data_IF_432958606573
#
_entry.id   IF_432958606573
#
_cell.length_a   1.000
_cell.length_b   1.000
_cell.length_c   1.000
_cell.angle_alpha   90.00
_cell.angle_beta   90.00
_cell.angle_gamma   90.00
#
_symmetry.space_group_name_H-M   'P 1'
#
loop_
_entity.id
_entity.type
_entity.pdbx_description
1 polymer ?
#
# COMPACT_ATOMS: atom_id res chain seq x y z
N UNK A 1 -4.95 16.70 -27.74
CA UNK A 1 -6.17 16.98 -28.19
C UNK A 1 -6.94 16.82 -26.70
N UNK A 2 -8.11 18.01 -26.26
CA UNK A 2 -8.71 18.48 -25.16
C UNK A 2 -9.87 17.04 -24.59
N UNK A 3 -9.83 16.50 -23.81
CA UNK A 3 -10.24 15.66 -23.09
C UNK A 3 -11.66 16.22 -23.12
N UNK A 4 -12.66 15.92 -24.06
CA UNK A 4 -14.24 15.96 -24.09
C UNK A 4 -15.14 15.65 -22.87
N UNK A 5 -15.88 16.57 -22.07
CA UNK A 5 -16.50 16.48 -21.09
C UNK A 5 -17.21 14.60 -20.66
N UNK A 6 -17.10 14.41 -21.88
CA UNK A 6 -18.03 13.40 -22.17
C UNK A 6 -17.26 12.13 -21.69
N UNK A 7 -15.89 12.14 -22.48
CA UNK A 7 -15.14 11.25 -22.03
C UNK A 7 -14.70 11.12 -20.55
N UNK A 8 -14.58 12.07 -19.75
CA UNK A 8 -14.45 12.12 -18.58
C UNK A 8 -15.19 11.29 -18.03
N UNK A 9 -17.10 11.92 -18.13
CA UNK A 9 -17.48 11.30 -17.16
C UNK A 9 -17.65 9.84 -17.45
N UNK A 10 -17.26 8.94 -18.88
CA UNK A 10 -17.02 7.72 -19.28
C UNK A 10 -16.05 7.24 -18.33
N UNK A 11 -14.95 7.63 -18.24
CA UNK A 11 -14.26 7.59 -17.48
C UNK A 11 -14.16 7.19 -15.48
N UNK A 12 -14.58 7.81 -15.15
CA UNK A 12 -15.40 8.26 -14.14
C UNK A 12 -16.20 7.17 -13.60
N UNK A 13 -17.18 6.75 -14.01
CA UNK A 13 -18.26 5.44 -14.07
C UNK A 13 -16.89 4.12 -14.55
N UNK A 14 -16.39 3.93 -15.55
CA UNK A 14 -15.61 2.92 -15.60
C UNK A 14 -14.83 3.00 -14.34
N UNK A 15 -14.31 3.63 -13.78
CA UNK A 15 -13.00 3.63 -12.84
C UNK A 15 -13.73 3.01 -11.69
N UNK A 16 -15.28 3.87 -11.19
CA UNK A 16 -16.10 3.44 -10.22
C UNK A 16 -16.63 2.13 -9.98
N UNK A 17 -16.58 1.42 -11.26
CA UNK A 17 -16.92 -0.22 -11.48
C UNK A 17 -15.97 -1.40 -11.73
N UNK A 18 -14.57 -0.82 -11.31
CA UNK A 18 -13.43 -1.51 -11.13
C UNK A 18 -12.58 -1.49 -12.36
N UNK A 19 -13.08 -1.02 -13.82
CA UNK A 19 -12.55 -1.11 -14.91
C UNK A 19 -11.79 0.01 -15.39
N UNK A 20 -10.16 -0.07 -14.84
CA UNK A 20 -9.30 1.01 -15.22
C UNK A 20 -8.54 0.92 -16.35
N UNK A 21 -9.22 0.46 -17.54
CA UNK A 21 -9.03 0.37 -18.93
C UNK A 21 -8.18 1.61 -19.35
N UNK A 22 -9.33 2.39 -19.00
CA UNK A 22 -9.12 4.43 -19.29
C UNK A 22 -8.92 5.20 -18.94
N UNK A 23 -7.87 4.22 -17.66
CA UNK A 23 -7.68 5.40 -16.63
C UNK A 23 -6.06 5.51 -17.19
N UNK A 24 -5.48 6.86 -16.79
CA UNK A 24 -4.25 7.32 -17.60
C UNK A 24 -3.32 6.81 -16.42
N UNK A 25 -2.23 6.35 -17.10
CA UNK A 25 -1.05 5.43 -16.25
C UNK A 25 -0.48 5.91 -15.13
N UNK A 26 -0.51 7.84 -15.34
CA UNK A 26 0.27 8.09 -14.55
C UNK A 26 -0.58 8.61 -13.48
N UNK A 27 -2.20 8.42 -13.16
CA UNK A 27 -2.66 9.20 -12.13
C UNK A 27 -3.52 7.82 -11.69
N UNK A 28 -3.40 6.66 -12.20
CA UNK A 28 -4.04 5.74 -11.25
C UNK A 28 -3.28 4.28 -11.53
N UNK A 29 -3.14 3.84 -10.52
CA UNK A 29 -2.16 3.18 -10.08
C UNK A 29 -2.54 1.29 -10.51
N UNK A 30 -3.81 1.37 -10.73
CA UNK A 30 -4.29 0.17 -11.33
C UNK A 30 -4.99 0.54 -12.72
N UNK A 31 -4.45 1.48 -13.40
CA UNK A 31 -4.01 1.49 -14.55
C UNK A 31 -3.61 0.49 -15.47
N UNK A 32 -3.68 0.39 -17.15
CA UNK A 32 -2.72 -1.07 -17.32
C UNK A 32 -1.68 -0.06 -18.25
N UNK A 33 -0.51 -0.43 -17.47
CA UNK A 33 0.28 0.04 -17.62
C UNK A 33 0.80 1.33 -17.10
N UNK A 34 0.16 1.50 -15.40
CA UNK A 34 0.25 2.39 -14.60
C UNK A 34 1.54 1.30 -13.98
N UNK A 35 2.50 1.32 -13.93
CA UNK A 35 3.81 1.33 -13.09
C UNK A 35 4.01 2.63 -12.88
N UNK A 36 4.00 2.75 -11.18
CA UNK A 36 4.56 3.63 -10.62
C UNK A 36 6.44 2.87 -10.58
N UNK A 37 7.21 3.60 -11.74
CA UNK A 37 8.61 3.46 -12.34
C UNK A 37 9.08 3.86 -10.01
N UNK A 38 9.56 2.58 -9.77
CA UNK A 38 10.33 2.70 -8.54
C UNK A 38 11.91 3.20 -9.30
N UNK A 39 12.28 4.50 -9.21
CA UNK A 39 13.29 4.89 -9.53
C UNK A 39 14.73 4.67 -8.34
N UNK A 40 15.23 4.01 -8.90
CA UNK A 40 16.73 3.21 -8.14
C UNK A 40 17.63 4.44 -8.12
N UNK A 41 17.78 5.23 -7.26
CA UNK A 41 18.85 6.28 -7.05
C UNK A 41 20.61 5.44 -7.65
N UNK A 42 20.85 6.12 -8.70
CA UNK A 42 22.38 5.75 -9.41
C UNK A 42 23.63 5.37 -8.36
N UNK A 43 23.38 5.60 -6.88
CA UNK A 43 24.88 5.22 -6.30
C UNK A 43 23.56 5.03 -5.11
N UNK A 44 24.09 3.40 -5.22
CA UNK A 44 23.49 2.38 -3.98
C UNK A 44 22.91 0.91 -4.77
N UNK A 45 23.38 0.37 -4.12
CA UNK A 45 22.54 -1.24 -4.83
C UNK A 45 21.52 -1.22 -4.41
N UNK A 46 20.32 -2.02 -5.32
CA UNK A 46 19.02 -2.37 -5.16
C UNK A 46 18.95 -2.15 -3.42
N UNK A 47 19.95 -2.80 -2.97
CA UNK A 47 19.22 -2.94 -1.20
C UNK A 47 19.50 -1.88 -1.07
N UNK A 48 19.96 -0.81 -1.28
CA UNK A 48 20.26 0.12 -0.42
C UNK A 48 18.95 1.38 -1.22
N UNK A 49 18.09 1.47 -2.17
CA UNK A 49 17.46 2.01 -2.45
C UNK A 49 15.70 1.14 -1.69
N UNK A 50 15.93 -0.17 -1.43
CA UNK A 50 14.64 -0.71 -0.43
C UNK A 50 14.82 -0.30 0.80
N UNK A 51 15.92 -0.49 1.35
CA UNK A 51 16.30 0.27 2.65
C UNK A 51 15.87 1.25 2.87
N UNK A 52 16.18 2.58 2.31
CA UNK A 52 15.41 3.86 2.30
C UNK A 52 14.60 3.69 2.32
N UNK A 53 13.65 2.96 1.40
CA UNK A 53 11.88 3.42 0.85
C UNK A 53 11.66 2.42 2.33
N UNK A 54 12.09 1.47 2.75
CA UNK A 54 11.34 0.92 4.08
C UNK A 54 11.68 2.15 5.10
N UNK A 55 12.98 2.47 5.57
CA UNK A 55 12.80 3.87 6.36
C UNK A 55 11.56 4.81 6.23
N UNK A 56 11.03 5.19 5.31
CA UNK A 56 9.95 6.17 4.96
C UNK A 56 8.60 5.84 5.12
N UNK A 57 8.07 4.51 5.50
CA UNK A 57 7.44 4.00 5.84
C UNK A 57 7.09 4.56 7.31
N UNK A 58 5.97 4.41 8.19
CA UNK A 58 5.04 5.27 9.00
C UNK A 58 5.50 4.26 10.61
N UNK A 59 6.03 4.58 11.74
CA UNK A 59 6.40 3.80 12.41
C UNK A 59 5.19 3.25 13.17
N UNK A 60 4.88 1.77 12.91
CA UNK A 60 3.88 1.12 13.55
C UNK A 60 3.93 -0.14 12.32
N UNK A 61 4.54 -0.02 11.55
CA UNK A 61 4.47 -1.52 10.39
C UNK A 61 5.19 -2.70 11.35
N UNK A 62 6.15 -2.78 12.36
CA UNK A 62 6.51 -3.49 12.96
C UNK A 62 6.02 -4.72 13.42
N UNK A 63 5.02 -4.78 13.54
CA UNK A 63 4.18 -6.30 13.61
C UNK A 63 3.20 -6.48 12.97
N UNK A 64 3.25 -6.96 11.52
CA UNK A 64 2.36 -7.41 11.02
C UNK A 64 2.76 -8.27 9.20
N UNK A 65 2.18 -8.47 8.32
CA UNK A 65 2.45 -8.81 6.93
C UNK A 65 3.62 -7.67 6.32
N UNK A 66 3.27 -6.34 6.60
CA UNK A 66 4.53 -5.78 6.38
C UNK A 66 6.16 -6.02 6.58
N UNK A 67 5.84 -6.38 8.00
CA UNK A 67 7.52 -6.97 8.39
C UNK A 67 7.81 -7.99 7.33
N UNK A 68 7.19 -8.85 6.99
CA UNK A 68 7.50 -10.20 6.63
C UNK A 68 7.59 -9.41 5.16
N UNK A 69 6.56 -8.99 4.60
CA UNK A 69 7.04 -7.98 3.12
C UNK A 69 8.33 -7.29 2.94
N UNK A 70 8.89 -6.45 3.97
CA UNK A 70 10.28 -6.07 4.14
C UNK A 70 11.26 -6.60 4.04
N UNK A 71 11.38 -7.94 4.89
CA UNK A 71 12.24 -8.65 4.77
C UNK A 71 12.00 -9.52 3.34
N UNK A 72 11.16 -9.90 2.75
CA UNK A 72 11.27 -10.60 1.38
C UNK A 72 12.07 -9.21 0.17
N UNK A 73 11.53 -8.12 0.36
CA UNK A 73 12.45 -7.27 -0.12
C UNK A 73 13.37 -7.35 -0.30
N UNK A 74 14.32 -6.77 1.11
CA UNK A 74 15.53 -7.12 1.45
C UNK A 74 16.73 -8.39 0.72
N UNK A 75 15.75 -9.74 1.41
CA UNK A 75 16.54 -10.67 0.55
C UNK A 75 16.27 -10.49 -0.78
N UNK A 76 15.30 -10.48 -1.75
CA UNK A 76 15.94 -10.39 -3.22
C UNK A 76 16.13 -9.14 -3.72
N UNK A 77 16.90 -7.54 -3.08
CA UNK A 77 17.20 -7.02 -3.27
C UNK A 77 19.33 -7.43 -3.14
N UNK A 78 19.62 -7.76 -1.84
CA UNK A 78 20.48 -8.79 -1.45
C UNK A 78 20.92 -9.90 -3.06
N UNK A 79 19.91 -10.93 -3.48
CA UNK A 79 20.07 -11.46 -4.21
C UNK A 79 20.63 -10.69 -5.44
N UNK A 80 19.75 -9.85 -6.12
CA UNK A 80 19.61 -8.87 -7.19
C UNK A 80 21.28 -8.49 -7.17
N UNK A 81 21.60 -7.53 -6.12
CA UNK A 81 22.99 -6.85 -6.14
C UNK A 81 23.97 -8.09 -6.17
N UNK A 82 23.75 -9.25 -5.48
CA UNK A 82 24.45 -10.53 -5.61
C UNK A 82 24.33 -10.89 -7.02
N UNK A 83 24.20 -10.67 -8.01
CA UNK A 83 23.73 -11.09 -9.04
C UNK A 83 23.77 -12.71 -9.29
N UNK A 84 22.89 -13.14 -8.29
CA UNK A 84 22.60 -14.59 -8.37
C UNK A 84 21.86 -14.76 -9.60
N UNK A 85 21.63 -16.18 -9.96
CA UNK A 85 20.70 -16.90 -11.22
C UNK A 85 19.33 -16.43 -11.11
N UNK A 86 18.65 -16.05 -11.95
CA UNK A 86 17.27 -15.53 -11.81
C UNK A 86 16.67 -14.71 -11.84
N UNK A 87 17.70 -13.39 -11.87
CA UNK A 87 17.36 -12.29 -11.82
C UNK A 87 16.43 -11.52 -12.45
N UNK A 88 15.55 -12.09 -13.44
CA UNK A 88 14.70 -11.38 -14.48
C UNK A 88 13.22 -11.87 -13.24
N UNK A 89 13.21 -12.92 -12.08
CA UNK A 89 12.18 -13.38 -12.02
C UNK A 89 12.14 -13.13 -10.31
N UNK A 90 13.58 -12.49 -9.63
CA UNK A 90 13.89 -11.61 -8.86
C UNK A 90 13.28 -10.22 -9.11
N UNK A 91 13.53 -9.79 -9.64
CA UNK A 91 13.45 -8.13 -10.03
C UNK A 91 12.08 -8.18 -9.87
N UNK A 92 11.10 -9.34 -10.98
CA UNK A 92 9.53 -9.15 -10.82
C UNK A 92 9.24 -9.36 -9.67
N UNK A 93 9.50 -10.26 -8.90
CA UNK A 93 8.97 -10.63 -7.36
C UNK A 93 9.28 -9.70 -6.71
N UNK A 94 10.60 -8.80 -6.51
CA UNK A 94 10.90 -7.22 -5.90
C UNK A 94 9.82 -6.54 -6.49
N UNK A 95 9.28 -6.27 -7.33
CA UNK A 95 8.33 -5.09 -7.73
C UNK A 95 7.18 -5.45 -7.40
N UNK A 96 6.65 -6.48 -7.20
CA UNK A 96 5.30 -6.83 -6.90
C UNK A 96 4.78 -6.95 -5.06
N UNK A 97 6.12 -7.27 -4.47
CA UNK A 97 6.52 -7.13 -3.25
C UNK A 97 6.66 -5.32 -2.93
N UNK A 98 7.35 -4.54 -3.38
CA UNK A 98 6.97 -2.93 -3.45
C UNK A 98 5.94 -2.63 -3.63
N UNK A 99 5.40 -3.04 -4.45
CA UNK A 99 3.89 -2.57 -4.71
C UNK A 99 2.92 -2.79 -3.72
N UNK A 100 2.54 -3.95 -3.27
CA UNK A 100 2.10 -4.45 -1.49
C UNK A 100 2.47 -3.83 -0.48
N UNK A 101 4.06 -3.23 -0.25
CA UNK A 101 4.40 -2.29 1.03
C UNK A 101 3.69 -0.65 0.46
N UNK A 102 3.92 -0.44 -0.46
CA UNK A 102 3.54 0.46 -0.73
C UNK A 102 1.70 1.03 -0.90
N UNK A 103 1.13 0.07 -1.31
CA UNK A 103 -0.68 0.01 -0.71
C UNK A 103 -0.73 -0.34 0.88
N UNK A 104 0.16 0.15 1.67
CA UNK A 104 -0.18 -0.20 2.96
C UNK A 104 -0.86 1.92 3.79
N UNK A 105 -1.28 2.21 2.61
CA UNK A 105 -1.69 3.42 3.04
C UNK A 105 -3.18 3.48 2.21
N UNK A 106 -4.18 2.98 3.40
CA UNK A 106 -5.32 3.91 3.98
C UNK A 106 -5.76 2.92 4.58
N UNK A 107 -6.43 3.33 5.70
CA UNK A 107 -7.54 2.52 6.51
C UNK A 107 -7.15 1.50 7.62
N UNK A 108 -6.48 1.67 8.32
CA UNK A 108 -6.47 0.65 9.35
C UNK A 108 -7.70 0.01 9.73
N UNK A 109 -8.04 -1.24 9.32
CA UNK A 109 -9.37 -1.76 9.53
C UNK A 109 -9.25 -2.19 11.23
N UNK A 110 -8.37 -1.99 11.99
CA UNK A 110 -7.93 -2.05 13.42
C UNK A 110 -8.16 -0.93 14.13
N UNK A 111 -8.28 0.43 13.73
CA UNK A 111 -8.50 1.60 14.17
C UNK A 111 -9.96 1.41 14.16
N UNK A 112 -10.72 1.59 13.46
CA UNK A 112 -12.27 0.89 13.06
C UNK A 112 -12.87 0.14 14.78
N UNK A 113 -11.98 -0.72 14.58
CA UNK A 113 -12.25 -1.94 15.63
C UNK A 113 -12.09 -1.37 16.88
N UNK A 114 -11.10 -0.45 17.21
CA UNK A 114 -10.36 -0.29 18.23
C UNK A 114 -11.84 0.97 18.55
N UNK A 115 -11.99 1.73 17.89
CA UNK A 115 -13.32 3.05 18.04
C UNK A 115 -14.53 2.10 18.41
N UNK A 116 -15.08 1.42 17.64
CA UNK A 116 -15.90 0.73 18.04
C UNK A 116 -16.26 -0.04 19.73
N UNK A 117 -14.62 -0.72 19.63
CA UNK A 117 -15.05 -1.46 21.17
C UNK A 117 -14.51 -0.30 22.37
N UNK A 118 -13.85 0.92 22.09
CA UNK A 118 -14.07 2.13 22.99
C UNK A 118 -15.73 2.51 23.14
N UNK A 119 -16.24 3.02 21.50
CA UNK A 119 -17.20 3.33 21.94
C UNK A 119 -18.37 2.05 22.66
N UNK A 120 -18.35 1.48 22.73
CA UNK A 120 -19.04 0.15 22.96
C UNK A 120 -18.82 0.03 24.68
N UNK A 121 -17.79 0.22 25.39
CA UNK A 121 -17.36 0.27 26.54
C UNK A 121 -17.72 1.53 26.77
N UNK A 122 -17.67 2.69 26.51
CA UNK A 122 -18.14 3.69 27.02
C UNK A 122 -19.56 4.03 26.78
N UNK A 123 -20.49 3.12 26.62
CA UNK A 123 -22.05 2.93 26.55
C UNK A 123 -22.15 1.74 27.50
N UNK A 124 -21.37 0.96 27.69
CA UNK A 124 -21.96 0.29 28.79
C UNK A 124 -21.62 0.58 30.26
N UNK A 125 -20.44 1.67 30.74
CA UNK A 125 -20.52 2.46 31.38
C UNK A 125 -21.67 3.11 31.84
N UNK A 126 -22.04 3.82 30.91
CA UNK A 126 -23.06 4.94 31.07
C UNK A 126 -24.44 3.97 31.09
N UNK A 127 -25.00 3.06 30.79
CA UNK A 127 -25.73 1.67 31.59
C UNK A 127 -25.70 1.39 32.70
N UNK A 128 -24.50 1.21 33.35
CA UNK A 128 -24.25 1.09 34.40
C UNK A 128 -24.71 1.62 35.40
N UNK A 129 -23.74 3.08 35.43
CA UNK A 129 -24.09 4.11 35.96
C UNK A 129 -25.50 4.51 35.76
N UNK A 130 -26.39 4.78 34.82
CA UNK A 130 -27.76 4.88 35.00
C UNK A 130 -28.41 4.01 36.07
N UNK A 131 -28.56 2.45 36.21
CA UNK A 131 -28.75 1.78 36.97
C UNK A 131 -28.77 1.72 38.26
N UNK A 132 -27.54 2.27 38.76
CA UNK A 132 -27.15 2.76 39.92
C UNK A 132 -27.70 3.93 40.69
N UNK A 133 -28.27 5.15 39.84
CA UNK A 133 -28.50 6.21 40.53
C UNK A 133 -30.55 5.93 40.65
N UNK A 134 -31.45 4.55 40.42
CA UNK A 134 -33.10 4.37 40.10
C UNK A 134 -32.74 3.55 41.43
#
# INVERSE_FOLDING_TARGET
MADDGKTRQRRYHAHRRGDHSMCSPDRCPDAPGGFRVFEIPESGGVLAAVLDYIDTLPVGTDAGPQMVLARAAIALATAIDGHQSGLASNVRELQAVMSHLGEADDETPLDDLRAKRAERRARLLREHDATEES
#
